data_IF_033840249569
#
_entry.id   IF_033840249569
#
_cell.length_a   1.000
_cell.length_b   1.000
_cell.length_c   1.000
_cell.angle_alpha   90.00
_cell.angle_beta   90.00
_cell.angle_gamma   90.00
#
_symmetry.space_group_name_H-M   'P 1'
#
loop_
_entity.id
_entity.type
_entity.pdbx_description
1 polymer ?
#
# COMPACT_ATOMS: atom_id res chain seq x y z
N UNK A 1 9.87 7.52 -35.30
CA UNK A 1 10.42 7.04 -34.31
C UNK A 1 9.50 6.40 -33.22
N UNK A 2 8.29 6.75 -33.44
CA UNK A 2 7.39 6.38 -32.26
C UNK A 2 7.24 4.70 -32.58
N UNK A 3 7.77 4.09 -33.23
CA UNK A 3 7.24 2.37 -33.04
C UNK A 3 8.61 1.66 -32.56
N UNK A 4 9.77 2.11 -32.60
CA UNK A 4 11.11 1.64 -32.16
C UNK A 4 10.75 1.91 -30.73
N UNK A 5 10.72 3.15 -30.29
CA UNK A 5 10.23 3.37 -28.84
C UNK A 5 9.22 2.58 -28.18
N UNK A 6 7.89 1.53 -29.14
CA UNK A 6 6.59 1.32 -28.13
C UNK A 6 7.40 -0.01 -28.24
N UNK A 7 8.02 -0.61 -29.29
CA UNK A 7 8.84 -1.89 -29.15
C UNK A 7 10.18 -2.36 -28.40
N UNK A 8 10.32 -1.39 -27.81
CA UNK A 8 11.94 -1.34 -26.65
C UNK A 8 10.95 -0.98 -25.49
N UNK A 9 9.80 -0.32 -25.04
CA UNK A 9 9.00 -0.32 -23.99
C UNK A 9 8.13 -1.85 -23.95
N UNK A 10 7.99 -2.73 -25.09
CA UNK A 10 7.59 -4.26 -24.69
C UNK A 10 8.19 -4.80 -24.14
N UNK A 11 9.70 -4.67 -24.55
CA UNK A 11 10.69 -5.47 -23.77
C UNK A 11 11.44 -5.24 -22.20
N UNK A 12 10.85 -4.30 -21.53
CA UNK A 12 11.10 -4.10 -20.43
C UNK A 12 10.38 -4.30 -19.62
N UNK A 13 10.00 -4.59 -18.20
CA UNK A 13 8.78 -4.43 -17.23
C UNK A 13 8.43 -3.49 -17.07
N UNK A 14 7.10 -3.30 -17.51
CA UNK A 14 6.01 -2.74 -17.77
C UNK A 14 6.10 -1.33 -16.42
N UNK A 15 6.48 -1.83 -15.27
CA UNK A 15 7.01 -0.67 -13.88
C UNK A 15 7.80 -0.06 -14.43
N UNK A 16 9.05 -0.97 -14.38
CA UNK A 16 10.39 -0.25 -15.30
C UNK A 16 10.34 1.33 -16.57
N UNK A 17 9.66 0.47 -17.48
CA UNK A 17 9.05 1.22 -18.30
C UNK A 17 8.31 2.60 -17.65
N UNK A 18 7.21 2.19 -17.20
CA UNK A 18 6.48 3.58 -16.32
C UNK A 18 7.32 4.37 -15.55
N UNK A 19 8.11 3.93 -14.90
CA UNK A 19 8.85 5.21 -13.79
C UNK A 19 9.92 5.52 -14.76
N UNK A 20 10.83 4.65 -15.26
CA UNK A 20 12.01 5.10 -15.89
C UNK A 20 12.41 5.84 -17.13
N UNK A 21 11.07 5.55 -17.86
CA UNK A 21 10.97 5.96 -19.02
C UNK A 21 10.08 7.00 -19.64
N UNK A 22 8.98 6.84 -18.82
CA UNK A 22 7.51 7.12 -18.33
C UNK A 22 7.56 8.86 -17.59
N UNK A 23 8.03 8.69 -16.66
CA UNK A 23 8.16 9.71 -15.77
C UNK A 23 6.91 9.39 -14.41
N UNK A 24 6.21 8.10 -14.39
CA UNK A 24 5.05 8.09 -13.31
C UNK A 24 5.33 6.91 -12.69
N UNK A 25 6.41 7.23 -11.75
CA UNK A 25 6.62 6.35 -10.36
C UNK A 25 5.50 6.42 -9.49
N UNK A 26 4.35 7.65 -9.48
CA UNK A 26 3.33 8.00 -8.96
C UNK A 26 2.42 6.74 -8.87
N UNK A 27 2.29 6.16 -10.47
CA UNK A 27 1.43 5.02 -10.63
C UNK A 27 2.36 3.32 -9.98
N UNK A 28 3.69 3.03 -9.91
CA UNK A 28 4.24 2.22 -10.12
C UNK A 28 4.27 1.92 -8.55
N UNK A 29 4.35 2.72 -7.55
CA UNK A 29 4.08 2.96 -6.20
C UNK A 29 2.92 2.49 -5.55
N UNK A 30 1.82 2.25 -6.87
CA UNK A 30 0.24 2.47 -5.65
C UNK A 30 -0.36 1.65 -6.54
N UNK A 31 0.34 1.32 -7.78
CA UNK A 31 -0.71 0.14 -8.66
C UNK A 31 0.26 -0.74 -9.14
N UNK A 32 -0.33 -1.86 -9.78
CA UNK A 32 0.33 -3.08 -10.28
C UNK A 32 0.24 -2.36 -11.77
N UNK A 33 1.27 -2.34 -13.20
CA UNK A 33 1.15 -1.50 -14.11
C UNK A 33 1.34 -3.00 -14.99
N UNK A 34 0.57 -2.97 -16.01
CA UNK A 34 0.08 -3.76 -17.07
C UNK A 34 1.20 -3.64 -18.24
N UNK A 35 1.18 -3.90 -19.37
CA UNK A 35 1.87 -3.37 -20.94
C UNK A 35 0.89 -2.56 -21.44
N UNK A 36 -0.47 -2.92 -20.92
CA UNK A 36 -1.83 -1.94 -21.72
C UNK A 36 -1.47 -0.57 -21.12
N UNK A 37 -1.06 -0.86 -19.33
CA UNK A 37 -1.18 0.49 -19.09
C UNK A 37 0.11 1.80 -19.86
N UNK A 38 1.01 1.01 -19.97
CA UNK A 38 1.97 1.66 -20.43
C UNK A 38 2.16 1.83 -21.88
N UNK A 39 1.43 1.06 -22.46
CA UNK A 39 0.49 1.57 -24.12
C UNK A 39 -0.13 2.58 -23.87
N UNK A 40 -1.02 2.47 -23.33
CA UNK A 40 -2.32 3.30 -23.29
C UNK A 40 -1.31 5.07 -22.80
N UNK A 41 -0.45 4.86 -21.73
CA UNK A 41 0.20 6.13 -21.13
C UNK A 41 1.16 6.80 -22.36
N UNK A 42 1.57 5.86 -23.17
CA UNK A 42 2.45 6.13 -24.25
C UNK A 42 1.87 6.97 -25.41
N UNK A 43 0.65 6.33 -26.06
CA UNK A 43 -0.14 6.71 -26.88
C UNK A 43 -0.58 8.14 -26.44
N UNK A 44 -1.40 7.85 -25.38
CA UNK A 44 -2.25 9.17 -24.38
C UNK A 44 -1.79 9.45 -23.47
N UNK A 45 -0.77 10.50 -23.51
CA UNK A 45 -0.50 11.24 -22.43
C UNK A 45 -1.27 11.83 -20.93
N UNK A 46 -2.77 12.19 -21.53
CA UNK A 46 -3.26 13.07 -20.75
C UNK A 46 -4.23 11.99 -19.88
N UNK A 47 -4.69 10.82 -20.49
CA UNK A 47 -5.65 9.91 -20.16
C UNK A 47 -5.66 9.47 -18.67
N UNK A 48 -4.33 8.94 -18.10
CA UNK A 48 -4.15 8.14 -16.70
C UNK A 48 -4.46 9.24 -16.11
N UNK A 49 -5.51 9.58 -15.23
CA UNK A 49 -6.14 10.07 -14.23
C UNK A 49 -4.73 10.31 -13.44
N UNK A 50 -4.68 11.82 -13.25
CA UNK A 50 -3.54 12.14 -11.73
C UNK A 50 -3.94 11.25 -11.11
N UNK A 51 -2.60 11.25 -10.27
CA UNK A 51 -2.81 10.06 -9.03
C UNK A 51 -2.14 10.85 -8.41
N UNK A 52 -3.51 11.45 -7.58
CA UNK A 52 -3.37 12.47 -6.45
C UNK A 52 -2.07 11.45 -5.42
N UNK A 53 -1.13 10.50 -6.01
CA UNK A 53 -0.46 10.14 -5.09
C UNK A 53 0.80 10.98 -5.24
N UNK A 54 1.84 11.73 -4.39
CA UNK A 54 2.66 12.00 -4.36
C UNK A 54 3.96 11.27 -5.08
N UNK A 55 4.62 12.11 -5.81
CA UNK A 55 5.80 11.41 -6.96
C UNK A 55 7.55 11.64 -5.76
N UNK A 56 8.04 10.74 -5.51
CA UNK A 56 9.51 10.76 -4.98
C UNK A 56 9.83 12.04 -5.18
N UNK A 57 10.71 12.52 -4.36
CA UNK A 57 11.08 14.06 -4.34
C UNK A 57 12.66 13.80 -4.97
N UNK A 58 12.78 12.75 -6.07
CA UNK A 58 13.85 12.46 -6.05
C UNK A 58 14.31 13.22 -7.27
N UNK A 59 15.67 13.76 -7.61
CA UNK A 59 16.18 14.76 -8.45
C UNK A 59 15.81 14.00 -9.74
N UNK A 60 15.23 15.08 -10.63
CA UNK A 60 14.95 14.80 -12.19
C UNK A 60 16.37 15.46 -13.14
N UNK A 61 17.10 14.62 -13.84
CA UNK A 61 16.57 13.07 -14.34
C UNK A 61 17.42 11.95 -12.92
N UNK A 62 16.27 11.53 -12.45
CA UNK A 62 16.68 10.43 -11.77
C UNK A 62 17.38 9.42 -12.12
N UNK A 63 17.61 8.75 -13.28
CA UNK A 63 18.20 8.07 -13.65
C UNK A 63 20.10 8.82 -13.62
N UNK A 64 20.36 9.66 -13.64
CA UNK A 64 21.53 9.91 -13.20
C UNK A 64 22.21 10.11 -12.10
N UNK A 65 21.31 9.70 -11.32
CA UNK A 65 21.94 9.41 -9.93
C UNK A 65 21.86 8.11 -9.85
N UNK A 66 22.81 7.85 -8.87
CA UNK A 66 23.09 6.59 -8.25
C UNK A 66 22.17 5.66 -7.46
N UNK A 67 22.19 6.79 -6.71
CA UNK A 67 20.94 6.35 -5.43
C UNK A 67 19.43 6.33 -6.48
N UNK A 68 19.37 7.14 -7.52
CA UNK A 68 18.21 6.51 -8.27
C UNK A 68 17.63 5.29 -8.62
N UNK A 69 18.86 5.17 -9.48
CA UNK A 69 19.56 3.58 -10.20
C UNK A 69 19.01 2.56 -8.96
N UNK A 70 19.64 2.76 -8.01
CA UNK A 70 19.80 1.80 -6.81
C UNK A 70 18.05 1.30 -6.56
N UNK A 71 17.45 2.43 -6.21
CA UNK A 71 15.86 2.40 -5.53
C UNK A 71 15.61 1.96 -6.75
N UNK A 72 15.56 2.39 -8.12
CA UNK A 72 14.86 1.73 -9.46
C UNK A 72 14.99 -0.03 -9.19
N UNK A 73 16.20 -0.11 -9.17
CA UNK A 73 16.59 -1.71 -9.26
C UNK A 73 15.78 -2.28 -8.13
N UNK A 74 16.07 -2.04 -6.84
CA UNK A 74 15.58 -2.37 -5.38
C UNK A 74 14.24 -2.68 -5.76
N UNK A 75 13.03 -1.58 -6.13
CA UNK A 75 11.93 -1.39 -6.47
C UNK A 75 11.49 -2.83 -7.61
N UNK A 76 12.31 -2.61 -8.67
CA UNK A 76 11.82 -3.75 -9.52
C UNK A 76 12.36 -5.11 -9.41
N UNK A 77 13.41 -5.33 -8.62
CA UNK A 77 13.37 -6.66 -8.13
C UNK A 77 12.62 -7.02 -6.97
N UNK A 78 12.06 -6.28 -6.24
CA UNK A 78 10.63 -6.66 -5.41
C UNK A 78 9.25 -6.74 -6.20
N UNK A 79 9.02 -5.95 -7.07
CA UNK A 79 7.98 -6.56 -8.22
C UNK A 79 8.01 -7.70 -8.65
N UNK A 80 9.22 -7.94 -9.21
CA UNK A 80 9.43 -9.21 -9.68
C UNK A 80 9.31 -10.30 -9.34
N UNK A 81 9.69 -10.21 -7.84
CA UNK A 81 9.92 -11.17 -6.48
C UNK A 81 8.20 -11.68 -6.39
N UNK A 82 7.51 -10.59 -6.51
CA UNK A 82 5.94 -10.21 -5.95
C UNK A 82 4.85 -11.05 -6.98
N UNK A 83 5.47 -10.84 -8.50
CA UNK A 83 4.75 -11.50 -9.45
C UNK A 83 4.64 -13.05 -9.58
N UNK A 84 6.21 -13.39 -9.44
CA UNK A 84 7.00 -14.68 -9.42
C UNK A 84 6.37 -15.49 -8.04
N UNK A 85 5.22 -15.38 -7.51
CA UNK A 85 5.16 -15.95 -5.81
C UNK A 85 5.13 -17.51 -5.70
N UNK A 86 5.60 -18.12 -7.16
CA UNK A 86 6.15 -19.79 -6.74
C UNK A 86 7.31 -19.74 -6.69
N UNK A 87 8.20 -18.66 -6.87
CA UNK A 87 10.22 -19.00 -6.73
C UNK A 87 9.83 -18.28 -5.76
N UNK A 88 9.33 -17.38 -4.51
CA UNK A 88 9.71 -16.32 -4.09
C UNK A 88 9.30 -17.02 -2.53
N UNK A 89 10.37 -17.40 -1.80
CA UNK A 89 11.04 -18.31 -0.25
C UNK A 89 11.12 -17.19 0.42
N UNK A 90 11.13 -18.12 2.17
CA UNK A 90 10.39 -17.35 2.98
C UNK A 90 11.99 -16.90 3.58
N UNK A 91 13.21 -17.08 2.66
CA UNK A 91 15.04 -16.09 2.67
C UNK A 91 14.66 -14.94 2.44
N UNK A 92 14.28 -15.08 0.77
CA UNK A 92 13.73 -13.46 -0.34
C UNK A 92 13.21 -12.62 0.68
N UNK A 93 12.15 -13.10 1.47
CA UNK A 93 11.45 -12.60 2.56
C UNK A 93 12.21 -11.72 3.45
N UNK A 94 12.99 -12.46 4.11
CA UNK A 94 13.81 -12.06 5.40
C UNK A 94 14.84 -11.07 4.85
N UNK A 95 15.46 -10.71 3.99
CA UNK A 95 16.35 -10.27 3.09
C UNK A 95 14.92 -9.36 2.72
N UNK A 96 13.97 -8.83 2.53
CA UNK A 96 13.71 -7.53 2.15
C UNK A 96 13.15 -6.83 3.49
N UNK A 97 12.75 -7.64 4.41
CA UNK A 97 12.33 -7.28 5.93
C UNK A 97 13.60 -6.64 6.45
N UNK A 98 15.11 -7.33 6.55
CA UNK A 98 16.26 -7.30 7.24
C UNK A 98 16.92 -5.55 5.97
N UNK A 99 16.58 -5.85 5.03
CA UNK A 99 16.68 -4.27 4.25
C UNK A 99 15.97 -3.14 4.71
N UNK A 100 14.34 -3.34 4.87
CA UNK A 100 13.56 -2.59 5.31
C UNK A 100 14.26 -1.81 6.28
N UNK A 101 14.10 -2.61 7.64
CA UNK A 101 14.48 -2.46 8.90
C UNK A 101 16.02 -1.05 8.86
N UNK A 102 17.15 -1.53 8.02
CA UNK A 102 18.12 -0.56 7.85
C UNK A 102 18.10 0.64 6.92
N UNK A 103 17.52 0.57 6.03
CA UNK A 103 17.46 1.29 5.06
C UNK A 103 15.84 2.51 5.01
N UNK A 104 15.11 2.32 5.53
CA UNK A 104 13.70 2.62 5.56
C UNK A 104 14.25 4.17 5.75
N UNK A 105 14.87 4.49 7.01
CA UNK A 105 15.19 6.25 7.37
C UNK A 105 15.74 7.19 6.09
N UNK A 106 16.74 5.95 5.58
CA UNK A 106 17.51 6.80 4.46
C UNK A 106 16.38 7.11 3.25
N UNK A 107 15.69 5.95 2.81
CA UNK A 107 14.87 5.95 1.64
C UNK A 107 13.75 6.96 1.87
N UNK A 108 13.22 7.32 3.08
CA UNK A 108 11.76 7.95 3.24
C UNK A 108 12.02 9.18 3.31
N UNK A 109 14.00 9.90 3.73
CA UNK A 109 14.70 10.94 3.54
C UNK A 109 14.78 11.36 1.90
N UNK A 110 15.46 10.28 1.31
CA UNK A 110 15.39 10.26 -0.01
C UNK A 110 14.15 10.37 -1.27
N UNK A 111 13.39 9.95 -0.97
CA UNK A 111 12.05 9.86 -1.88
C UNK A 111 11.34 10.71 -1.25
N UNK A 112 11.30 11.19 0.03
CA UNK A 112 10.61 12.15 0.62
C UNK A 112 8.98 11.38 0.72
N UNK A 113 8.92 10.55 0.81
CA UNK A 113 7.33 9.33 1.15
C UNK A 113 8.09 8.70 2.11
N UNK A 114 6.98 8.24 2.74
CA UNK A 114 6.49 7.52 4.12
C UNK A 114 6.34 6.04 3.75
N UNK A 115 5.51 5.69 3.03
CA UNK A 115 5.42 4.60 2.76
C UNK A 115 6.10 3.96 1.27
N UNK A 116 7.96 3.74 1.58
CA UNK A 116 8.46 3.23 0.62
C UNK A 116 8.34 2.07 -0.15
N UNK A 117 7.10 1.59 0.36
CA UNK A 117 7.35 -0.12 -0.14
C UNK A 117 5.94 -0.46 -0.82
N UNK A 118 5.97 -0.61 -2.91
CA UNK A 118 5.00 -0.43 -3.22
C UNK A 118 3.74 -1.26 -3.20
N UNK A 119 2.87 -0.69 -2.76
CA UNK A 119 1.83 -1.59 -2.73
C UNK A 119 1.27 -2.73 -3.68
N UNK A 120 1.81 -3.19 -4.67
CA UNK A 120 1.67 -4.36 -5.54
C UNK A 120 2.57 -5.63 -4.80
N UNK A 121 3.74 -5.09 -4.09
CA UNK A 121 4.54 -5.58 -3.11
C UNK A 121 3.56 -6.37 -1.80
N UNK A 122 3.36 -5.49 -1.51
CA UNK A 122 2.05 -5.64 -0.05
C UNK A 122 1.36 -6.44 -0.59
N UNK A 123 0.66 -6.21 -1.53
CA UNK A 123 -0.71 -6.99 -1.95
C UNK A 123 -0.51 -8.69 -2.43
N UNK A 124 0.84 -8.66 -2.85
CA UNK A 124 1.44 -10.14 -3.50
C UNK A 124 1.72 -11.08 -1.94
N UNK A 125 2.88 -10.14 -1.07
CA UNK A 125 2.66 -10.64 0.18
C UNK A 125 1.72 -11.17 1.01
N UNK A 126 1.06 -10.26 1.58
CA UNK A 126 -0.52 -10.16 1.93
C UNK A 126 -1.31 -11.35 1.36
N UNK A 127 -1.23 -11.79 0.16
CA UNK A 127 -2.34 -12.86 -0.56
C UNK A 127 -1.32 -13.99 -0.86
N UNK A 128 -0.10 -14.50 -0.47
CA UNK A 128 1.23 -15.27 -0.89
C UNK A 128 0.69 -16.71 -0.39
N UNK A 129 0.68 -17.77 -1.61
CA UNK A 129 -0.34 -18.90 -1.34
C UNK A 129 0.27 -19.79 -0.36
N UNK A 130 2.01 -19.41 -0.04
CA UNK A 130 2.79 -20.22 1.31
C UNK A 130 2.25 -19.80 2.67
N UNK A 131 2.09 -20.02 3.67
CA UNK A 131 1.93 -19.50 4.81
C UNK A 131 2.66 -18.71 5.71
N UNK A 132 3.71 -19.20 5.22
CA UNK A 132 5.33 -18.40 6.22
C UNK A 132 5.30 -17.52 6.07
N UNK A 133 5.10 -17.27 4.65
CA UNK A 133 5.67 -15.90 4.09
C UNK A 133 4.29 -14.56 4.30
N UNK A 134 2.99 -15.28 4.24
CA UNK A 134 2.29 -14.51 4.43
C UNK A 134 2.17 -14.33 6.08
N UNK A 135 2.42 -15.47 6.96
CA UNK A 135 2.89 -14.21 8.25
C UNK A 135 3.98 -13.46 8.46
N UNK A 136 5.08 -13.81 7.65
CA UNK A 136 6.15 -12.47 7.85
C UNK A 136 5.94 -11.27 7.17
N UNK A 137 4.81 -11.40 6.31
CA UNK A 137 4.53 -10.05 5.63
C UNK A 137 3.32 -8.83 6.91
N UNK A 138 2.71 -9.87 7.77
CA UNK A 138 2.81 -9.06 8.89
C UNK A 138 3.27 -8.29 9.35
N UNK A 139 5.20 -8.14 9.15
CA UNK A 139 6.00 -6.96 9.41
C UNK A 139 5.64 -6.03 9.20
N UNK A 140 5.04 -6.37 7.69
CA UNK A 140 4.44 -4.81 7.04
C UNK A 140 3.71 -3.90 7.83
N UNK A 141 3.10 -4.39 8.26
CA UNK A 141 1.89 -3.95 9.20
C UNK A 141 2.84 -2.58 10.16
N UNK A 142 3.51 -3.34 10.78
CA UNK A 142 4.76 -2.36 11.75
C UNK A 142 5.23 -1.00 11.10
N UNK A 143 5.86 -0.93 10.05
CA UNK A 143 6.40 -0.18 8.74
C UNK A 143 4.98 0.89 8.79
N UNK A 144 4.39 0.33 8.44
CA UNK A 144 3.38 1.17 7.42
C UNK A 144 2.80 1.92 8.28
N UNK A 145 2.49 1.25 9.57
CA UNK A 145 1.62 2.37 11.27
C UNK A 145 2.43 3.26 11.23
N UNK A 146 4.39 3.25 11.31
CA UNK A 146 5.12 4.15 11.79
C UNK A 146 4.93 5.32 10.84
N UNK A 147 5.08 4.86 9.13
CA UNK A 147 4.48 5.71 7.75
C UNK A 147 3.34 7.08 8.29
N UNK A 148 2.46 6.65 9.13
CA UNK A 148 1.40 7.34 9.79
C UNK A 148 1.35 8.45 10.59
N UNK A 149 2.33 8.45 10.98
CA UNK A 149 2.79 9.43 12.19
C UNK A 149 3.50 10.75 12.07
N UNK A 150 3.16 12.15 11.99
CA UNK A 150 3.48 13.10 11.76
C UNK A 150 5.23 13.10 12.00
N UNK A 151 5.52 13.86 10.81
CA UNK A 151 6.85 13.97 10.53
C UNK A 151 7.85 15.69 10.90
N UNK A 152 8.50 16.16 11.78
CA UNK A 152 8.50 17.55 11.62
C UNK A 152 9.47 17.55 10.74
N UNK A 153 9.26 18.30 9.47
CA UNK A 153 9.66 18.96 8.31
C UNK A 153 8.96 18.32 7.09
N UNK A 154 8.16 17.62 7.32
CA UNK A 154 7.71 16.60 5.89
C UNK A 154 6.34 18.07 5.70
N UNK A 155 5.87 17.79 4.34
CA UNK A 155 4.97 18.47 3.99
C UNK A 155 3.77 17.59 4.40
N UNK A 156 2.82 18.64 5.50
CA UNK A 156 1.76 17.60 6.02
C UNK A 156 0.55 17.17 4.61
N UNK A 157 0.82 18.13 3.57
CA UNK A 157 -0.56 18.30 2.62
C UNK A 157 0.23 16.91 1.68
N UNK A 158 1.36 16.45 1.29
CA UNK A 158 1.86 15.74 1.13
C UNK A 158 1.40 14.57 1.21
N UNK A 159 1.77 14.09 2.80
CA UNK A 159 1.42 13.48 4.03
C UNK A 159 0.21 12.72 3.85
N UNK A 160 -0.90 13.62 3.36
CA UNK A 160 -2.43 13.26 3.34
C UNK A 160 -2.45 12.74 2.47
N UNK A 161 -2.06 12.99 1.34
CA UNK A 161 -2.38 12.69 -0.45
C UNK A 161 -1.83 11.22 0.01
N UNK A 162 -0.60 10.72 0.37
CA UNK A 162 -0.18 9.53 0.58
C UNK A 162 -0.66 8.63 1.43
N UNK A 163 -1.20 9.32 2.35
CA UNK A 163 -2.18 8.19 3.29
C UNK A 163 -3.37 8.07 2.66
N UNK A 164 -4.08 8.46 1.86
CA UNK A 164 -5.35 8.63 1.12
C UNK A 164 -5.03 7.62 0.11
N UNK A 165 -3.74 7.67 -0.58
CA UNK A 165 -3.63 6.67 -1.71
C UNK A 165 -3.08 5.26 -1.23
N UNK A 166 -2.63 5.23 -0.31
CA UNK A 166 -2.43 3.83 1.00
C UNK A 166 -3.33 3.32 0.80
N UNK A 167 -4.61 4.22 1.83
CA UNK A 167 -5.84 3.64 2.07
C UNK A 167 -6.55 3.04 0.61
N UNK A 168 -6.71 3.83 -0.67
CA UNK A 168 -7.57 3.35 -1.93
C UNK A 168 -7.05 1.75 -2.40
N UNK A 169 -4.90 1.96 -1.92
CA UNK A 169 -4.24 0.64 -2.34
C UNK A 169 -4.78 -0.71 -1.55
N UNK A 170 -5.07 -0.62 0.20
CA UNK A 170 -5.64 -1.45 1.05
C UNK A 170 -7.22 -1.35 0.36
N UNK A 171 -7.73 -0.76 0.02
CA UNK A 171 -9.60 -0.94 -0.50
C UNK A 171 -9.47 -1.99 -1.29
N UNK A 172 -8.51 -1.49 -2.44
CA UNK A 172 -8.23 -2.68 -3.54
C UNK A 172 -8.42 -4.07 -2.95
N UNK A 173 -6.92 -3.81 -2.59
CA UNK A 173 -6.68 -5.24 -2.06
C UNK A 173 -7.90 -6.01 -0.94
N UNK A 174 -8.42 -5.40 -0.19
CA UNK A 174 -9.55 -6.05 0.75
C UNK A 174 -10.46 -6.49 -0.05
N UNK A 175 -10.99 -5.69 -1.61
CA UNK A 175 -11.85 -5.95 -2.60
C UNK A 175 -11.47 -7.39 -3.66
N UNK A 176 -10.11 -7.94 -3.76
CA UNK A 176 -10.02 -8.72 -4.03
C UNK A 176 -10.72 -10.02 -3.65
N UNK A 177 -11.08 -10.76 -4.24
CA UNK A 177 -12.02 -12.14 -4.14
C UNK A 177 -11.13 -13.44 -4.44
N UNK A 178 -10.03 -13.23 -5.07
CA UNK A 178 -9.36 -14.18 -5.94
C UNK A 178 -8.24 -15.35 -4.97
N UNK A 179 -8.29 -14.73 -3.94
CA UNK A 179 -7.22 -15.04 -2.67
C UNK A 179 -7.61 -14.37 -1.17
N UNK A 180 -7.26 -15.35 -0.19
CA UNK A 180 -7.56 -15.07 1.24
C UNK A 180 -6.85 -14.23 1.55
N UNK A 181 -6.65 -13.17 1.90
CA UNK A 181 -5.58 -12.07 2.97
C UNK A 181 -5.23 -12.58 4.18
N UNK A 182 -3.77 -12.33 4.54
CA UNK A 182 -4.23 -12.48 5.90
C UNK A 182 -4.46 -11.44 6.72
N UNK A 183 -5.01 -9.95 6.05
CA UNK A 183 -5.44 -8.39 6.75
C UNK A 183 -7.16 -9.21 7.11
N UNK A 184 -7.43 -10.03 6.37
CA UNK A 184 -8.96 -10.52 6.59
C UNK A 184 -9.31 -11.64 8.11
N UNK A 185 -8.16 -12.53 7.82
CA UNK A 185 -8.44 -13.23 8.32
C UNK A 185 -7.79 -13.81 9.97
N UNK A 186 -6.59 -12.96 10.35
CA UNK A 186 -5.84 -12.83 10.93
C UNK A 186 -6.03 -11.83 12.15
N UNK A 187 -6.06 -11.60 13.76
CA UNK A 187 -6.14 -10.59 14.44
C UNK A 187 -5.27 -9.62 14.11
N UNK A 188 -4.28 -9.97 14.00
CA UNK A 188 -3.21 -8.80 13.68
C UNK A 188 -3.53 -8.11 12.53
N UNK A 189 -3.98 -8.30 11.35
CA UNK A 189 -4.19 -7.80 10.12
C UNK A 189 -5.69 -6.84 10.11
N UNK A 190 -6.64 -7.49 11.05
CA UNK A 190 -8.17 -6.74 11.36
C UNK A 190 -7.35 -5.74 12.69
N UNK A 191 -6.50 -5.97 13.43
CA UNK A 191 -6.62 -5.02 14.55
C UNK A 191 -5.77 -3.16 13.60
N UNK A 192 -5.00 -3.99 12.29
CA UNK A 192 -4.49 -2.81 11.24
C UNK A 192 -5.27 -2.37 10.92
N UNK A 193 -6.42 -2.72 10.47
CA UNK A 193 -7.05 -2.20 9.21
C UNK A 193 -8.79 -1.63 10.22
N UNK A 194 -8.65 -1.70 11.48
CA UNK A 194 -9.39 -1.32 12.76
C UNK A 194 -8.08 0.30 13.00
N UNK A 195 -7.05 0.24 13.25
CA UNK A 195 -6.47 1.34 13.34
C UNK A 195 -6.36 2.21 11.95
N UNK A 196 -6.07 1.72 10.32
CA UNK A 196 -6.59 2.54 9.70
C UNK A 196 -8.11 3.59 9.46
N UNK A 197 -8.97 2.53 10.08
CA UNK A 197 -10.20 3.06 10.40
C UNK A 197 -9.89 4.28 11.22
N UNK A 198 -9.73 4.14 12.05
CA UNK A 198 -9.18 5.11 13.43
C UNK A 198 -8.82 6.57 12.93
N UNK A 199 -7.78 6.11 12.06
CA UNK A 199 -7.02 7.34 11.53
C UNK A 199 -7.64 8.08 10.49
N UNK A 200 -8.59 7.46 9.51
CA UNK A 200 -8.95 7.74 9.15
C UNK A 200 -10.23 9.15 9.11
N UNK A 201 -10.44 8.42 10.20
CA UNK A 201 -11.67 8.99 11.45
C UNK A 201 -11.02 10.39 11.85
N UNK A 202 -9.64 10.56 12.27
CA UNK A 202 -9.20 11.23 13.70
C UNK A 202 -8.47 12.26 12.51
N UNK A 203 -7.99 12.25 11.19
CA UNK A 203 -7.49 13.37 10.54
C UNK A 203 -8.56 13.91 9.92
N UNK A 204 -9.81 13.56 9.32
CA UNK A 204 -10.79 13.71 8.85
C UNK A 204 -10.51 13.70 6.86
N UNK A 205 -9.78 12.02 6.76
CA UNK A 205 -9.55 11.83 5.35
C UNK A 205 -10.25 11.55 4.44
N UNK A 206 -11.71 11.60 4.86
CA UNK A 206 -13.03 11.22 4.47
C UNK A 206 -13.74 12.02 3.59
N UNK A 207 -12.44 13.06 2.71
CA UNK A 207 -13.30 13.98 2.24
C UNK A 207 -13.03 12.91 0.42
N UNK A 208 -11.95 12.43 0.57
CA UNK A 208 -11.87 11.56 -0.89
C UNK A 208 -13.16 10.70 -1.25
N UNK A 209 -13.49 11.39 -2.05
CA UNK A 209 -14.99 10.41 -2.58
C UNK A 209 -14.81 8.47 -2.75
N UNK A 210 -13.43 8.46 -2.94
CA UNK A 210 -13.08 6.88 -3.38
C UNK A 210 -13.53 6.41 -2.31
N UNK A 211 -12.64 6.76 -1.19
CA UNK A 211 -12.75 6.23 0.63
C UNK A 211 -13.96 6.27 0.76
N UNK A 212 -14.67 7.26 0.80
CA UNK A 212 -16.18 7.16 1.28
C UNK A 212 -17.07 6.10 0.83
N UNK A 213 -17.08 5.70 -0.45
CA UNK A 213 -17.71 5.21 -0.95
C UNK A 213 -17.16 3.32 -1.04
N UNK A 214 -16.22 2.88 -1.37
CA UNK A 214 -15.45 1.80 -1.26
C UNK A 214 -14.86 1.54 0.68
N UNK A 215 -14.18 2.58 0.62
CA UNK A 215 -13.75 1.93 2.57
C UNK A 215 -14.36 1.31 3.15
N UNK A 216 -15.76 1.74 3.23
CA UNK A 216 -17.18 0.64 3.98
C UNK A 216 -17.63 -0.44 3.71
N UNK A 217 -17.61 -0.49 2.42
CA UNK A 217 -18.01 -1.96 1.44
C UNK A 217 -16.38 -2.90 2.13
N UNK A 218 -15.11 -2.76 1.96
CA UNK A 218 -13.71 -3.20 2.68
C UNK A 218 -14.29 -3.39 4.10
N UNK A 219 -14.45 -2.43 4.61
CA UNK A 219 -14.49 -3.01 6.37
C UNK A 219 -15.92 -3.97 6.55
N UNK A 220 -16.90 -4.24 5.73
CA UNK A 220 -18.34 -4.69 5.96
C UNK A 220 -17.61 -6.05 5.27
N UNK A 221 -17.09 -6.61 4.42
CA UNK A 221 -16.19 -7.32 3.87
C UNK A 221 -15.20 -8.18 4.56
N UNK A 222 -14.79 -7.44 5.49
CA UNK A 222 -13.61 -7.96 6.81
C UNK A 222 -14.49 -8.48 7.69
N UNK A 223 -15.42 -7.78 8.02
CA UNK A 223 -16.54 -8.00 8.78
C UNK A 223 -16.67 -9.91 8.86
N UNK A 224 -17.40 -9.63 7.77
CA UNK A 224 -18.07 -10.53 7.31
C UNK A 224 -16.94 -12.26 6.97
N UNK A 225 -16.04 -11.94 6.29
CA UNK A 225 -14.85 -12.82 6.53
C UNK A 225 -14.19 -13.29 7.64
N UNK A 226 -13.86 -12.45 8.73
CA UNK A 226 -12.91 -12.18 10.00
C UNK A 226 -14.14 -13.31 11.15
N UNK A 227 -15.41 -13.24 10.55
CA UNK A 227 -16.37 -13.06 12.18
C UNK A 227 -16.75 -12.60 13.13
N UNK A 228 -16.35 -10.84 12.28
CA UNK A 228 -16.04 -9.80 13.46
C UNK A 228 -17.55 -9.51 14.12
N UNK A 229 -17.30 -9.00 15.51
CA UNK A 229 -18.58 -8.21 15.82
C UNK A 229 -19.23 -6.97 14.89
N UNK A 230 -20.17 -6.34 15.06
CA UNK A 230 -20.72 -5.61 14.06
C UNK A 230 -20.12 -4.05 14.61
N UNK A 231 -19.85 -3.82 16.17
CA UNK A 231 -19.33 -2.52 16.92
C UNK A 231 -17.63 -2.77 16.55
N UNK A 232 -17.09 -3.89 15.79
CA UNK A 232 -15.56 -4.07 15.59
C UNK A 232 -14.67 -2.51 15.21
N UNK A 233 -15.58 -2.16 13.91
CA UNK A 233 -15.02 -1.15 13.38
C UNK A 233 -15.90 0.32 13.68
N UNK A 234 -15.02 1.47 14.04
CA UNK A 234 -15.60 2.76 14.26
C UNK A 234 -16.68 3.06 13.04
N UNK A 235 -17.72 3.62 12.95
CA UNK A 235 -18.96 4.25 12.03
C UNK A 235 -17.97 5.61 11.37
N UNK A 236 -18.18 5.59 9.86
CA UNK A 236 -18.03 6.97 9.43
C UNK A 236 -18.95 7.77 10.14
N UNK A 237 -18.73 9.10 10.22
CA UNK A 237 -19.76 10.23 10.41
C UNK A 237 -20.22 10.13 9.16
N UNK A 238 -22.18 10.32 9.31
CA UNK A 238 -22.94 10.35 8.27
C UNK A 238 -23.00 12.01 7.54
N UNK A 239 -22.17 12.34 7.80
CA UNK A 239 -21.99 13.96 7.75
C UNK A 239 -20.33 14.55 8.07
N UNK A 240 -19.64 15.45 7.35
CA UNK A 240 -18.68 15.94 8.22
C UNK A 240 -18.46 16.66 9.21
N UNK A 241 -20.00 17.28 9.70
CA UNK A 241 -20.64 18.34 10.99
C UNK A 241 -20.29 16.83 11.82
N UNK A 242 -20.55 16.03 11.80
CA UNK A 242 -21.25 14.94 12.70
C UNK A 242 -20.00 14.50 13.31
N UNK A 243 -19.78 14.24 14.82
CA UNK A 243 -18.36 13.90 15.55
C UNK A 243 -19.02 12.30 15.56
N UNK A 244 -17.35 11.47 14.75
CA UNK A 244 -17.53 10.47 15.04
C UNK A 244 -17.61 9.29 16.66
N UNK A 245 -18.91 8.60 16.64
CA UNK A 245 -18.85 7.69 17.59
C UNK A 245 -17.77 6.42 17.58
N UNK A 246 -17.23 6.71 18.73
CA UNK A 246 -15.87 5.68 18.83
C UNK A 246 -16.24 4.40 19.62
N UNK A 247 -16.18 3.42 18.98
CA UNK A 247 -16.91 2.55 20.31
C UNK A 247 -15.92 2.95 21.70
N UNK A 248 -16.79 2.42 22.80
CA UNK A 248 -16.08 2.83 23.75
C UNK A 248 -15.82 1.15 24.52
N UNK A 249 -14.27 0.53 24.06
CA UNK A 249 -13.77 -0.23 24.27
C UNK A 249 -12.44 0.01 24.77
N UNK A 250 -12.43 -0.48 26.11
CA UNK A 250 -11.55 -0.34 27.28
C UNK A 250 -9.92 -0.39 26.67
N UNK A 251 -9.13 1.13 26.08
CA UNK A 251 -7.99 0.83 25.82
C UNK A 251 -7.00 0.73 26.68
N UNK A 252 -7.01 -0.66 27.52
CA UNK A 252 -6.57 -1.28 28.85
C UNK A 252 -6.29 -2.40 28.63
N UNK A 253 -5.04 -2.68 28.18
CA UNK A 253 -4.32 -4.30 27.42
C UNK A 253 -4.04 -4.81 26.60
N UNK A 254 -3.71 -4.15 25.39
CA UNK A 254 -3.09 -4.80 24.75
C UNK A 254 -1.26 -4.20 24.45
N UNK A 255 -0.53 -4.36 25.81
CA UNK A 255 0.94 -4.00 25.68
C UNK A 255 1.28 -5.04 24.30
N UNK A 256 1.16 -4.08 23.50
CA UNK A 256 2.16 -4.98 22.16
C UNK A 256 3.86 -5.20 22.57
N UNK A 257 4.17 -6.20 23.15
CA UNK A 257 5.75 -6.13 23.34
C UNK A 257 6.38 -6.69 21.96
N UNK A 258 7.17 -5.72 21.13
CA UNK A 258 7.73 -5.78 19.89
C UNK A 258 8.15 -6.99 19.58
N UNK A 259 8.81 -8.14 20.26
CA UNK A 259 9.72 -8.77 20.38
C UNK A 259 9.08 -10.76 20.34
N UNK A 260 7.23 -10.76 20.33
CA UNK A 260 6.93 -11.85 19.64
C UNK A 260 7.08 -12.32 18.37
N UNK A 261 8.25 -12.85 17.90
CA UNK A 261 9.01 -13.48 16.79
C UNK A 261 8.00 -15.12 16.88
N UNK A 262 8.11 -15.32 17.92
CA UNK A 262 7.29 -16.94 17.75
C UNK A 262 6.65 -16.79 19.07
N UNK A 263 5.88 -17.68 18.53
CA UNK A 263 4.34 -17.46 20.04
C UNK A 263 2.95 -17.40 18.87
N UNK A 264 2.35 -18.62 18.58
CA UNK A 264 0.68 -18.56 18.82
C UNK A 264 -0.06 -17.48 18.10
N UNK A 265 -0.01 -18.09 16.58
CA UNK A 265 -1.60 -17.27 16.01
C UNK A 265 -2.66 -18.60 15.98
N UNK A 266 -3.05 -19.40 16.17
CA UNK A 266 -3.51 -20.22 16.16
C UNK A 266 -5.09 -19.93 17.50
N UNK A 267 -4.87 -19.06 17.88
CA UNK A 267 -5.81 -18.66 19.00
C UNK A 267 -6.79 -18.13 17.92
N UNK A 268 -7.73 -18.29 17.20
CA UNK A 268 -8.88 -18.29 17.13
C UNK A 268 -9.88 -17.99 18.21
N UNK A 269 -9.99 -16.84 18.96
CA UNK A 269 -10.92 -16.34 20.03
C UNK A 269 -12.04 -17.12 20.44
N UNK A 270 -12.70 -18.12 20.35
CA UNK A 270 -14.13 -18.14 20.31
C UNK A 270 -14.92 -16.55 20.49
N UNK A 271 -15.64 -16.25 19.72
CA UNK A 271 -16.88 -15.51 19.76
C UNK A 271 -17.73 -15.01 21.53
N UNK A 272 -17.39 -16.00 22.07
CA UNK A 272 -18.12 -15.93 23.61
C UNK A 272 -17.78 -14.81 24.59
N UNK A 273 -16.71 -14.49 25.23
CA UNK A 273 -16.56 -13.12 25.78
C UNK A 273 -16.82 -11.17 25.32
N UNK A 274 -17.17 -10.94 24.01
CA UNK A 274 -17.32 -9.98 23.34
C UNK A 274 -18.67 -9.32 23.50
N UNK A 275 -20.25 -10.53 23.43
CA UNK A 275 -20.86 -10.33 23.05
C UNK A 275 -22.18 -9.58 24.50
N UNK A 276 -21.13 -9.33 25.55
CA UNK A 276 -22.15 -8.82 26.87
C UNK A 276 -22.32 -6.87 26.47
N UNK A 277 -21.70 -6.44 25.43
CA UNK A 277 -21.02 -5.07 25.39
C UNK A 277 -21.85 -4.58 24.15
N UNK A 278 -23.03 -4.78 23.49
CA UNK A 278 -23.65 -4.90 22.58
C UNK A 278 -24.98 -4.60 22.92
N UNK A 279 -25.35 -4.48 24.62
CA UNK A 279 -26.75 -4.67 24.85
C UNK A 279 -27.09 -2.82 25.25
N UNK A 280 -27.81 -2.17 24.39
CA UNK A 280 -28.07 -0.62 25.03
C UNK A 280 -29.52 -1.09 24.77
N UNK A 281 -30.57 -1.56 25.55
CA UNK A 281 -31.81 -0.54 25.52
C UNK A 281 -33.23 -0.55 24.39
N UNK A 282 -33.89 -2.12 24.77
CA UNK A 282 -35.12 -1.97 24.37
C UNK A 282 -35.75 -0.90 25.08
N UNK A 283 -36.09 0.31 24.83
CA UNK A 283 -37.82 0.37 25.42
C UNK A 283 -38.95 0.38 24.84
N UNK A 284 -39.71 -0.52 25.19
CA UNK A 284 -40.81 -0.74 24.97
C UNK A 284 -41.83 0.69 24.48
N UNK A 285 -42.26 0.84 23.87
CA UNK A 285 -43.59 1.83 23.43
C UNK A 285 -44.25 1.32 22.31
N UNK A 286 -45.33 0.97 22.81
CA UNK A 286 -46.40 0.66 21.93
C UNK A 286 -47.14 1.69 21.28
N UNK A 287 -47.69 1.03 20.23
CA UNK A 287 -48.76 1.69 19.16
C UNK A 287 -48.99 3.33 19.03
N UNK A 288 -49.18 3.91 17.79
CA UNK A 288 -50.26 4.19 17.23
C UNK A 288 -49.81 4.95 15.99
N UNK A 289 -49.99 4.38 14.36
CA UNK A 289 -50.95 5.10 13.95
C UNK A 289 -50.32 5.22 11.99
N UNK A 290 -51.39 4.76 11.46
CA UNK A 290 -50.98 4.74 10.13
C UNK A 290 -51.21 6.00 9.48
N UNK A 291 -50.18 6.52 8.30
CA UNK A 291 -50.40 7.56 7.01
C UNK A 291 -49.43 7.04 6.21
N UNK A 292 -50.20 6.27 5.03
CA UNK A 292 -49.22 6.78 3.78
C UNK A 292 -48.82 7.69 3.48
N UNK A 293 -47.89 7.67 2.38
CA UNK A 293 -48.02 8.94 1.51
C UNK A 293 -46.90 8.68 0.75
N UNK A 294 -47.02 8.21 -1.21
CA UNK A 294 -46.10 8.13 -1.81
C UNK A 294 -45.50 9.46 -2.08
N UNK A 295 -43.81 9.10 -2.64
CA UNK A 295 -43.66 9.53 -3.66
C UNK A 295 -42.39 9.52 -4.34
N UNK A 296 -42.24 8.92 -5.54
CA UNK A 296 -41.51 9.20 -6.71
C UNK A 296 -39.92 9.05 -6.62
N UNK A 297 -39.33 8.17 -6.83
CA UNK A 297 -38.26 7.66 -7.17
C UNK A 297 -37.78 9.28 -8.92
N UNK A 298 -36.22 9.79 -7.98
CA UNK A 298 -35.47 10.19 -8.86
C UNK A 298 -34.59 9.44 -9.10
N UNK A 299 -33.72 8.64 -9.75
CA UNK A 299 -32.91 8.02 -10.09
C UNK A 299 -31.62 9.27 -10.92
N UNK A 300 -30.79 9.39 -10.29
CA UNK A 300 -29.27 9.97 -11.43
C UNK A 300 -28.68 8.59 -11.98
N UNK A 301 -28.96 8.22 -13.12
CA UNK A 301 -27.81 7.14 -14.01
C UNK A 301 -26.49 7.91 -14.13
N UNK A 302 -26.16 6.74 -14.22
CA UNK A 302 -24.45 7.59 -15.02
C UNK A 302 -23.19 7.99 -14.40
N UNK A 303 -22.13 7.39 -13.40
CA UNK A 303 -21.35 7.05 -13.62
C UNK A 303 -20.65 5.60 -14.32
N UNK A 304 -20.24 5.75 -15.20
CA UNK A 304 -19.23 4.69 -16.09
C UNK A 304 -18.38 3.76 -14.67
N UNK A 305 -18.24 2.39 -15.19
CA UNK A 305 -17.80 1.87 -14.13
C UNK A 305 -16.14 1.54 -15.39
N UNK A 306 -15.10 2.46 -15.12
CA UNK A 306 -13.96 2.23 -15.54
C UNK A 306 -13.03 1.69 -15.04
N UNK A 307 -13.21 0.58 -14.61
CA UNK A 307 -12.76 -0.55 -13.92
C UNK A 307 -12.62 -2.08 -14.31
N UNK A 308 -13.44 -2.29 -15.58
CA UNK A 308 -13.62 -3.84 -15.73
C UNK A 308 -12.82 -4.40 -17.04
N UNK A 309 -11.75 -4.96 -16.97
CA UNK A 309 -10.80 -5.91 -18.00
C UNK A 309 -10.54 -7.26 -17.31
N UNK A 310 -11.32 -8.12 -17.22
CA UNK A 310 -10.63 -9.35 -17.05
C UNK A 310 -9.98 -9.99 -18.51
N UNK A 311 -8.71 -10.18 -18.12
CA UNK A 311 -8.37 -11.35 -18.70
C UNK A 311 -7.34 -12.78 -17.98
N UNK A 312 -8.74 -13.74 -18.71
CA UNK A 312 -8.15 -14.76 -18.53
C UNK A 312 -7.11 -15.20 -19.51
N UNK A 313 -5.76 -15.87 -19.42
CA UNK A 313 -5.15 -17.19 -19.98
C UNK A 313 -4.14 -17.74 -19.63
N UNK A 314 -3.89 -18.64 -19.71
CA UNK A 314 -2.77 -19.93 -20.48
C UNK A 314 -1.29 -20.00 -20.15
N UNK A 315 -1.06 -21.26 -19.42
CA UNK A 315 0.40 -21.89 -19.12
C UNK A 315 1.03 -21.63 -20.64
N UNK A 316 2.32 -21.59 -20.49
CA UNK A 316 2.83 -21.65 -21.57
C UNK A 316 4.45 -21.54 -20.59
N UNK A 317 4.94 -23.20 -20.76
CA UNK A 317 6.29 -23.64 -20.36
C UNK A 317 7.15 -23.00 -20.84
N UNK A 318 8.48 -22.39 -20.21
CA UNK A 318 9.71 -22.20 -20.09
C UNK A 318 10.75 -22.12 -19.37
N UNK A 319 11.05 -23.05 -19.03
CA UNK A 319 12.85 -23.55 -18.44
C UNK A 319 13.87 -22.40 -18.46
N UNK A 320 14.34 -22.30 -17.51
CA UNK A 320 15.91 -21.69 -17.03
C UNK A 320 16.02 -20.12 -17.25
N UNK A 321 16.50 -19.76 -16.10
CA UNK A 321 17.11 -18.51 -15.68
C UNK A 321 17.70 -18.45 -14.25
N UNK A 322 18.71 -18.76 -14.04
CA UNK A 322 19.56 -18.61 -13.33
C UNK A 322 19.49 -17.55 -11.95
N UNK A 323 19.36 -17.33 -10.51
CA UNK A 323 19.38 -16.55 -9.90
C UNK A 323 20.40 -15.58 -9.74
N UNK A 324 20.01 -14.13 -9.84
CA UNK A 324 21.38 -13.47 -9.66
C UNK A 324 21.35 -13.27 -8.20
N UNK A 325 22.23 -13.14 -7.80
CA UNK A 325 22.94 -12.66 -6.38
C UNK A 325 22.81 -11.52 -6.07
N UNK A 326 21.95 -11.12 -5.05
CA UNK A 326 21.73 -9.92 -4.17
C UNK A 326 23.51 -8.86 -3.82
N UNK A 327 24.18 -8.28 -4.52
CA UNK A 327 25.21 -7.57 -4.35
C UNK A 327 25.03 -6.64 -3.33
N UNK A 328 25.80 -6.86 -2.04
CA UNK A 328 26.16 -6.19 -0.78
C UNK A 328 26.84 -5.02 -1.77
N UNK A 329 25.91 -3.61 -1.67
CA UNK A 329 26.57 -2.13 -1.74
C UNK A 329 27.22 -2.05 -0.46
N UNK A 330 28.40 -2.07 0.01
CA UNK A 330 29.51 -1.48 0.85
C UNK A 330 30.76 -0.70 -0.35
N UNK A 331 30.71 0.79 0.60
CA UNK A 331 31.56 1.37 -0.22
C UNK A 331 32.65 1.58 -0.85
N UNK A 332 32.17 2.07 -1.86
CA UNK A 332 33.70 2.70 -2.89
C UNK A 332 34.24 4.11 -2.62
N UNK A 333 35.29 3.96 -0.98
CA UNK A 333 35.95 5.47 -1.41
C UNK A 333 37.01 5.89 -2.30
N UNK A 334 36.44 6.83 -2.86
CA UNK A 334 36.94 7.44 -3.68
C UNK A 334 38.13 8.81 -3.12
N UNK A 335 39.64 8.35 -3.09
CA UNK A 335 40.48 9.44 -2.67
C UNK A 335 40.79 10.33 -4.05
N UNK A 336 40.40 11.13 -3.75
CA UNK A 336 40.76 12.23 -4.78
C UNK A 336 42.31 12.62 -4.70
N UNK A 337 42.74 12.20 -6.14
CA UNK A 337 44.17 12.82 -6.56
C UNK A 337 44.34 13.74 -6.50
N UNK A 338 45.22 14.62 -5.57
CA UNK A 338 45.73 15.95 -5.16
C UNK A 338 46.40 16.29 -6.50
N UNK A 339 46.39 17.09 -7.08
CA UNK A 339 47.56 17.93 -8.21
C UNK A 339 48.16 18.43 -7.56
N UNK A 340 49.34 18.18 -8.10
CA UNK A 340 51.07 19.47 -7.67
C UNK A 340 50.61 20.90 -8.43
N UNK A 341 50.74 21.69 -7.39
CA UNK A 341 50.95 22.95 -8.00
C UNK A 341 52.52 23.25 -7.18
N UNK A 342 53.19 23.36 -8.36
CA UNK A 342 54.33 23.72 -8.11
C UNK A 342 54.74 25.37 -7.67
N UNK A 343 55.24 25.59 -6.49
CA UNK A 343 55.54 27.08 -6.04
C UNK A 343 57.14 27.27 -6.42
N UNK A 344 57.08 28.21 -7.50
CA UNK A 344 58.53 28.87 -7.48
C UNK A 344 59.00 30.36 -7.36
N UNK A 345 60.06 30.02 -6.27
CA UNK A 345 60.64 30.75 -5.52
C UNK A 345 62.10 31.36 -6.14
N UNK A 346 61.75 32.68 -6.65
CA UNK A 346 63.04 33.33 -6.99
C UNK A 346 62.89 34.11 -8.06
N UNK A 347 62.00 35.41 -7.26
CA UNK A 347 62.18 36.85 -7.97
C UNK A 347 62.48 37.81 -7.38
N UNK A 348 63.83 38.07 -6.98
CA UNK A 348 64.55 39.40 -7.48
C UNK A 348 66.07 38.83 -7.85
#
# INVERSE_FOLDING_TARGET
>A
MMPHLQDILGTILPSAAMSAVLGRWDLTMWRDITASDVDDRFNHPITISSSYAPRPAIGDPFLQHSKGIALLFVQQSWMTMSQNAGTFTGTDTSQLFNFLELEQPELQCYTGLRFVIPSPVADALWMHEIFTIRKQSLKLLRLSRESWAPNPGCDEIRHKWEQQTFVRAVTRHIARTDRTSVLLTTARGQAFIRFIQNELIARQLYEDVFIVYKWPKAVQRIRGVGGLPVCYFALFPGSPDERPVLPSLNVGSIRYRADAIEGDDEAVLPAKRSASACRSDKEDVTSVGLAQQSNDIVSPSDYVDVDRFGSERINLDSRNASSPGIMNIKEGHMKGIEGRVHDDPNAV
#
